data_IF_757004939338
#
_entry.id   IF_757004939338
#
_cell.length_a   1.000
_cell.length_b   1.000
_cell.length_c   1.000
_cell.angle_alpha   90.00
_cell.angle_beta   90.00
_cell.angle_gamma   90.00
#
_symmetry.space_group_name_H-M   'P 1'
#
loop_
_entity.id
_entity.type
_entity.pdbx_description
1 polymer ?
#
# COMPACT_ATOMS: atom_id res chain seq x y z
N UNK A 1 -16.35 10.03 -8.09
CA UNK A 1 -16.57 10.11 -6.22
C UNK A 1 -16.22 9.30 -5.86
N UNK A 2 -15.63 9.14 -4.33
CA UNK A 2 -15.30 8.26 -3.88
C UNK A 2 -16.67 8.35 -2.64
N UNK A 3 -17.41 7.04 -2.25
CA UNK A 3 -18.74 7.32 -1.63
C UNK A 3 -18.30 6.75 -0.07
N UNK A 4 -18.93 6.99 0.84
CA UNK A 4 -19.15 6.32 2.22
C UNK A 4 -19.74 4.88 1.85
N UNK A 5 -19.71 4.11 2.42
CA UNK A 5 -20.29 2.61 2.60
C UNK A 5 -20.46 2.43 3.77
N UNK A 6 -22.02 2.21 4.26
CA UNK A 6 -22.39 1.38 5.11
C UNK A 6 -22.36 0.18 5.34
N UNK A 7 -21.75 -0.68 6.13
CA UNK A 7 -21.34 -1.93 6.06
C UNK A 7 -22.35 -2.77 7.23
N UNK A 8 -23.17 -1.84 8.00
CA UNK A 8 -23.88 -2.15 9.33
C UNK A 8 -24.29 -4.05 8.73
N UNK A 9 -25.12 -4.11 7.83
CA UNK A 9 -25.76 -5.60 7.49
C UNK A 9 -25.03 -6.06 6.33
N UNK A 10 -23.93 -5.69 6.32
CA UNK A 10 -23.00 -6.74 5.48
C UNK A 10 -22.82 -8.27 6.67
N UNK A 11 -22.72 -9.45 6.12
CA UNK A 11 -22.70 -10.58 6.76
C UNK A 11 -21.11 -10.43 6.88
N UNK A 12 -20.26 -11.21 8.16
CA UNK A 12 -19.22 -11.44 8.42
C UNK A 12 -18.80 -12.74 8.07
N UNK A 13 -17.60 -12.99 7.63
CA UNK A 13 -17.60 -14.25 7.33
C UNK A 13 -16.54 -14.88 8.65
N UNK A 14 -17.33 -16.16 8.79
CA UNK A 14 -16.78 -16.17 10.51
C UNK A 14 -15.81 -17.88 9.86
N UNK A 15 -16.10 -18.30 8.39
CA UNK A 15 -15.35 -19.78 8.49
C UNK A 15 -14.24 -19.48 7.77
N UNK A 16 -13.80 -18.25 7.15
CA UNK A 16 -12.30 -17.79 6.14
C UNK A 16 -11.87 -16.96 6.73
N UNK A 17 -11.66 -16.58 7.90
CA UNK A 17 -10.94 -15.67 8.63
C UNK A 17 -9.34 -16.12 9.30
N UNK A 18 -8.95 -16.12 7.88
CA UNK A 18 -7.63 -16.40 8.02
C UNK A 18 -7.07 -15.19 7.94
N UNK A 19 -7.06 -13.91 9.29
CA UNK A 19 -6.50 -13.11 9.18
C UNK A 19 -4.79 -12.62 9.35
N UNK A 20 -3.89 -12.47 8.50
CA UNK A 20 -2.69 -12.41 9.30
C UNK A 20 -2.94 -11.09 10.41
N UNK A 21 -1.71 -11.67 11.63
CA UNK A 21 -1.64 -11.11 12.78
C UNK A 21 -1.69 -9.48 12.68
N UNK A 22 -1.91 -8.39 12.81
CA UNK A 22 -2.21 -6.80 12.27
C UNK A 22 -1.97 -6.23 13.54
N UNK A 23 -2.16 -5.25 13.42
CA UNK A 23 -2.04 -3.93 15.18
C UNK A 23 -3.58 -3.35 15.18
N UNK A 24 -4.40 -3.44 14.45
CA UNK A 24 -5.90 -3.05 13.96
C UNK A 24 -6.82 -4.35 13.60
N UNK A 25 -7.83 -3.96 14.60
CA UNK A 25 -8.70 -5.32 14.24
C UNK A 25 -9.61 -4.81 12.65
N UNK A 26 -9.72 -6.48 12.33
CA UNK A 26 -9.99 -6.45 11.24
C UNK A 26 -11.17 -6.91 10.86
N UNK A 27 -12.15 -6.97 9.85
CA UNK A 27 -13.23 -8.41 9.98
C UNK A 27 -13.30 -8.40 8.24
N UNK A 28 -13.70 -9.63 7.67
CA UNK A 28 -13.97 -9.90 6.34
C UNK A 28 -15.39 -9.91 6.26
N UNK A 29 -15.82 -8.99 5.28
CA UNK A 29 -17.40 -9.21 5.50
C UNK A 29 -17.54 -8.62 3.66
N UNK A 30 -19.04 -9.89 3.51
CA UNK A 30 -19.61 -9.82 1.86
C UNK A 30 -20.27 -8.99 1.94
N UNK A 31 -20.46 -8.51 0.58
CA UNK A 31 -21.13 -7.39 -0.05
C UNK A 31 -22.52 -8.07 -0.64
N UNK A 32 -23.52 -7.48 0.10
CA UNK A 32 -25.02 -8.01 -0.39
C UNK A 32 -25.29 -8.07 -2.09
N UNK A 33 -25.76 -9.46 -2.28
CA UNK A 33 -26.47 -9.72 -3.60
C UNK A 33 -27.13 -8.43 -3.90
N UNK A 34 -26.88 -8.09 -5.66
CA UNK A 34 -27.36 -7.26 -6.48
C UNK A 34 -26.85 -5.59 -5.75
N UNK A 35 -25.73 -5.35 -4.94
CA UNK A 35 -24.87 -4.26 -4.66
C UNK A 35 -25.46 -3.06 -5.75
N UNK A 36 -26.08 -1.98 -5.65
CA UNK A 36 -26.21 -0.96 -6.94
C UNK A 36 -25.12 0.02 -6.93
N UNK A 37 -23.84 0.03 -5.96
CA UNK A 37 -23.02 1.14 -5.47
C UNK A 37 -22.17 -0.04 -7.16
N UNK A 38 -22.03 1.51 -8.09
CA UNK A 38 -21.46 0.89 -9.64
C UNK A 38 -19.70 0.92 -9.72
N UNK A 39 -18.90 0.56 -7.95
CA UNK A 39 -17.91 0.64 -7.85
C UNK A 39 -17.57 -0.52 -7.17
N UNK A 40 -18.69 -1.24 -6.54
CA UNK A 40 -18.34 -2.69 -5.78
C UNK A 40 -19.01 -3.55 -6.34
N UNK A 41 -18.17 -4.92 -6.03
CA UNK A 41 -18.62 -6.44 -6.46
C UNK A 41 -19.47 -6.80 -5.90
N UNK A 42 -20.30 -7.70 -6.50
CA UNK A 42 -21.42 -8.14 -5.42
C UNK A 42 -21.30 -9.37 -4.96
N UNK A 43 -21.56 -10.00 -3.81
CA UNK A 43 -21.72 -11.18 -3.20
C UNK A 43 -19.85 -11.36 -3.35
N UNK A 44 -19.20 -10.40 -2.85
CA UNK A 44 -17.73 -10.30 -2.86
C UNK A 44 -17.27 -10.21 -1.40
N UNK A 45 -16.00 -10.59 -1.53
CA UNK A 45 -15.51 -10.42 -0.05
C UNK A 45 -14.58 -9.11 0.12
N UNK A 46 -14.45 -8.18 0.93
CA UNK A 46 -14.11 -7.00 1.46
C UNK A 46 -13.77 -7.15 3.38
N UNK A 47 -12.14 -6.55 3.05
CA UNK A 47 -11.86 -6.31 4.51
C UNK A 47 -12.03 -4.84 5.03
N UNK A 48 -12.78 -5.20 6.17
CA UNK A 48 -13.18 -3.85 7.06
C UNK A 48 -11.84 -3.92 7.93
N UNK A 49 -11.07 -2.61 7.76
CA UNK A 49 -10.26 -2.10 8.77
C UNK A 49 -10.33 -1.33 9.58
N UNK A 50 -10.40 -1.72 10.99
CA UNK A 50 -11.23 -0.45 11.61
C UNK A 50 -10.63 0.79 12.21
N UNK A 51 -10.59 2.53 11.99
CA UNK A 51 -9.84 2.70 12.98
C UNK A 51 -9.47 2.62 14.09
N UNK A 52 -8.48 3.42 14.63
CA UNK A 52 -7.69 2.98 15.93
C UNK A 52 -7.53 3.84 16.77
N UNK A 53 -8.23 3.92 18.11
CA UNK A 53 -7.62 5.49 18.69
C UNK A 53 -6.58 6.33 18.87
N UNK A 54 -5.61 5.66 18.63
CA UNK A 54 -4.32 6.01 18.94
C UNK A 54 -3.87 6.70 17.50
N UNK A 55 -4.65 6.62 16.45
CA UNK A 55 -4.40 6.84 14.97
C UNK A 55 -5.76 6.89 14.49
N UNK A 56 -6.95 8.06 14.19
CA UNK A 56 -8.08 7.85 14.16
C UNK A 56 -8.22 7.62 12.81
N UNK A 57 -7.83 9.21 11.92
CA UNK A 57 -7.30 9.03 11.04
C UNK A 57 -6.87 8.63 10.11
N UNK A 58 -5.94 7.10 10.58
CA UNK A 58 -5.47 6.86 9.76
C UNK A 58 -6.05 5.54 8.39
N UNK A 59 -7.03 5.26 8.76
CA UNK A 59 -7.99 4.79 7.49
C UNK A 59 -8.08 4.91 6.55
N UNK A 60 -7.86 6.23 6.26
CA UNK A 60 -7.98 6.84 5.10
C UNK A 60 -6.55 6.83 4.49
N UNK A 61 -5.55 6.58 5.00
CA UNK A 61 -4.61 6.21 4.20
C UNK A 61 -4.70 5.07 2.99
N UNK A 62 -5.20 4.63 3.30
CA UNK A 62 -5.52 2.90 2.60
C UNK A 62 -6.54 3.34 1.83
N UNK A 63 -7.47 4.63 1.93
CA UNK A 63 -8.61 5.06 0.13
C UNK A 63 -7.22 6.47 -0.14
N UNK A 64 -6.42 6.70 0.59
CA UNK A 64 -5.83 8.03 -0.53
C UNK A 64 -4.87 6.95 -1.16
N UNK A 65 -3.87 5.86 -0.87
CA UNK A 65 -3.17 5.45 -1.28
C UNK A 65 -3.67 4.49 -3.04
N UNK A 66 -4.97 3.77 -2.56
CA UNK A 66 -5.96 3.55 -3.58
C UNK A 66 -5.96 4.88 -4.36
N UNK A 67 -6.23 5.80 -4.17
CA UNK A 67 -6.34 7.34 -5.43
C UNK A 67 -5.36 7.18 -5.94
N UNK A 68 -3.99 7.39 -5.07
CA UNK A 68 -3.02 7.95 -5.86
C UNK A 68 -2.33 6.77 -6.95
N UNK A 69 -2.92 5.58 -6.49
CA UNK A 69 -2.20 4.11 -7.57
C UNK A 69 -2.95 4.34 -8.39
N UNK A 70 -4.55 4.43 -8.97
CA UNK A 70 -4.72 4.63 -9.81
C UNK A 70 -3.99 5.67 -11.19
N UNK A 71 -3.99 6.83 -10.29
CA UNK A 71 -3.08 7.86 -11.47
C UNK A 71 -1.91 7.30 -11.72
N UNK A 72 -1.03 7.04 -10.82
CA UNK A 72 0.53 6.20 -11.55
C UNK A 72 0.19 4.46 -12.29
N UNK A 73 -1.10 4.47 -12.33
CA UNK A 73 -0.99 3.28 -13.29
C UNK A 73 -0.54 1.80 -12.28
N UNK A 74 -0.47 1.82 -10.63
CA UNK A 74 0.19 0.72 -9.69
C UNK A 74 -1.19 -0.07 -9.43
N UNK A 75 -1.17 -1.17 -9.47
CA UNK A 75 -2.16 -2.40 -8.77
C UNK A 75 -2.16 -2.44 -7.38
N UNK A 76 -3.35 -1.81 -6.83
CA UNK A 76 -3.82 -1.30 -5.45
C UNK A 76 -5.52 -2.01 -5.02
N UNK A 77 -5.50 -3.08 -4.39
CA UNK A 77 -7.00 -3.30 -4.05
C UNK A 77 -7.66 -1.85 -3.83
N UNK A 78 -9.12 -1.85 -4.32
CA UNK A 78 -9.80 -0.56 -4.37
C UNK A 78 -10.11 -0.24 -2.90
N UNK A 79 -9.60 0.35 -2.29
CA UNK A 79 -10.29 0.84 -1.00
C UNK A 79 -11.43 2.35 -0.91
N UNK A 80 -12.26 1.77 -0.03
CA UNK A 80 -13.85 2.89 0.39
C UNK A 80 -13.61 3.20 1.84
N UNK A 81 -13.94 4.52 2.25
CA UNK A 81 -14.58 4.94 3.82
C UNK A 81 -15.75 4.31 3.71
N UNK A 82 -15.85 3.88 4.94
CA UNK A 82 -16.65 2.77 5.38
C UNK A 82 -17.10 3.25 7.00
N UNK A 83 -18.82 2.69 7.29
CA UNK A 83 -18.76 3.26 8.45
C UNK A 83 -19.49 1.62 9.05
N UNK A 84 -19.60 1.22 10.37
CA UNK A 84 -20.76 0.33 11.01
C UNK A 84 -21.15 0.18 12.53
N UNK A 85 -22.43 0.74 12.07
CA UNK A 85 -23.03 0.45 13.53
C UNK A 85 -22.95 -0.44 14.47
N UNK A 86 -22.78 -0.27 15.53
CA UNK A 86 -22.75 -1.66 16.66
C UNK A 86 -23.44 -0.96 17.53
N UNK A 87 -23.92 -1.67 18.67
CA UNK A 87 -24.02 -1.31 20.15
C UNK A 87 -23.13 -0.53 20.89
N UNK A 88 -22.27 -0.84 20.65
CA UNK A 88 -20.85 0.24 21.20
C UNK A 88 -21.07 1.86 20.47
N UNK A 89 -21.61 2.13 19.57
CA UNK A 89 -21.51 3.21 18.52
C UNK A 89 -21.48 2.86 17.06
N UNK A 90 -21.11 3.91 16.24
CA UNK A 90 -20.84 3.71 15.06
C UNK A 90 -18.81 3.95 15.05
N UNK A 91 -18.65 2.79 14.20
CA UNK A 91 -17.29 2.70 13.78
C UNK A 91 -16.59 2.96 12.59
N UNK A 92 -15.84 3.84 12.17
CA UNK A 92 -15.37 4.32 11.10
C UNK A 92 -14.39 3.11 10.79
N UNK A 93 -14.03 2.91 9.46
CA UNK A 93 -12.53 2.05 8.62
C UNK A 93 -12.58 2.17 7.82
N UNK A 94 -11.92 1.96 6.87
CA UNK A 94 -11.47 1.20 5.31
C UNK A 94 -12.18 -0.26 4.83
N UNK A 95 -12.64 0.47 3.80
CA UNK A 95 -13.42 -1.32 3.25
C UNK A 95 -12.43 -1.48 2.18
N UNK A 96 -11.51 -2.12 2.14
CA UNK A 96 -10.82 -2.88 0.87
C UNK A 96 -11.06 -4.36 0.44
N UNK A 97 -11.28 -3.73 -0.86
CA UNK A 97 -11.49 -5.28 -1.94
C UNK A 97 -10.90 -6.63 -2.36
N UNK A 98 -11.16 -7.62 -1.71
CA UNK A 98 -10.66 -8.69 -1.64
C UNK A 98 -10.05 -8.95 -2.89
N UNK A 99 -9.21 -9.35 -3.22
CA UNK A 99 -7.89 -9.00 -3.97
C UNK A 99 -7.43 -10.09 -5.12
N UNK A 100 -8.10 -11.30 -4.61
CA UNK A 100 -8.32 -12.60 -5.39
C UNK A 100 -9.71 -13.71 -4.98
N UNK A 101 -9.83 -14.42 -5.84
CA UNK A 101 -11.09 -15.44 -5.37
C UNK A 101 -10.82 -16.33 -4.60
N UNK A 102 -11.21 -16.53 -3.37
CA UNK A 102 -11.21 -17.45 -2.28
C UNK A 102 -11.65 -18.78 -2.69
N UNK A 103 -12.52 -19.01 -4.04
CA UNK A 103 -12.95 -20.18 -4.19
C UNK A 103 -11.88 -21.23 -5.29
N UNK A 104 -11.20 -20.27 -6.23
CA UNK A 104 -10.64 -20.95 -7.27
C UNK A 104 -8.83 -20.58 -7.59
N UNK A 105 -8.39 -19.26 -6.34
CA UNK A 105 -7.31 -19.20 -6.04
C UNK A 105 -6.15 -19.10 -4.61
N UNK A 106 -5.28 -19.21 -4.33
CA UNK A 106 -4.73 -19.21 -3.27
C UNK A 106 -3.77 -18.34 -3.25
N UNK A 107 -4.25 -17.39 -2.21
CA UNK A 107 -3.22 -16.03 -1.51
C UNK A 107 -1.63 -17.02 -0.85
N UNK A 108 -0.23 -16.48 -0.60
CA UNK A 108 1.02 -17.05 -0.03
C UNK A 108 1.19 -16.03 0.64
N UNK A 109 1.65 -15.49 1.51
CA UNK A 109 2.06 -14.33 2.04
C UNK A 109 3.91 -14.49 1.80
N UNK A 110 4.59 -13.18 1.28
CA UNK A 110 6.02 -13.89 1.23
C UNK A 110 6.57 -14.28 2.24
N UNK A 111 6.53 -13.86 3.13
CA UNK A 111 7.21 -14.27 4.81
C UNK A 111 7.12 -16.07 4.20
N UNK A 112 6.04 -16.83 4.27
CA UNK A 112 6.02 -18.17 4.28
C UNK A 112 7.59 -18.60 3.22
N UNK A 113 7.79 -17.78 2.22
CA UNK A 113 8.95 -18.31 1.31
C UNK A 113 10.33 -17.89 2.22
N UNK A 114 10.69 -16.74 2.57
CA UNK A 114 11.63 -16.47 3.65
C UNK A 114 11.76 -17.36 4.83
N UNK A 115 11.23 -17.93 5.33
CA UNK A 115 11.42 -18.71 6.18
C UNK A 115 11.89 -20.04 5.92
N UNK A 116 11.92 -20.43 4.75
CA UNK A 116 11.92 -21.26 3.91
C UNK A 116 13.47 -21.45 3.74
N UNK A 117 13.74 -20.36 3.26
CA UNK A 117 15.42 -19.82 2.84
C UNK A 117 16.35 -18.99 3.65
N UNK A 118 15.61 -18.92 5.29
CA UNK A 118 16.25 -18.76 6.25
C UNK A 118 16.31 -18.99 7.67
N UNK A 119 16.85 -19.53 7.64
CA UNK A 119 16.82 -20.82 9.07
C UNK A 119 16.35 -20.62 10.30
N UNK A 120 16.80 -19.23 10.36
CA UNK A 120 16.73 -18.26 11.59
C UNK A 120 15.50 -17.12 11.65
N UNK A 121 14.68 -17.27 10.10
CA UNK A 121 13.80 -15.82 9.86
C UNK A 121 13.03 -15.43 11.19
N UNK A 122 13.01 -14.23 11.84
CA UNK A 122 12.11 -13.30 13.09
C UNK A 122 10.93 -13.15 12.09
N UNK A 123 9.94 -13.39 12.37
CA UNK A 123 8.62 -13.13 11.95
C UNK A 123 8.02 -12.00 12.38
N UNK A 124 8.45 -11.34 13.97
CA UNK A 124 8.15 -10.44 14.71
C UNK A 124 8.75 -9.54 14.70
N UNK A 125 10.04 -9.35 14.06
CA UNK A 125 10.77 -8.03 13.28
C UNK A 125 10.99 -8.00 12.40
N UNK A 126 10.99 -8.96 11.22
CA UNK A 126 10.74 -9.28 9.83
C UNK A 126 12.20 -8.44 8.93
N UNK A 127 13.06 -8.44 10.14
CA UNK A 127 14.60 -7.98 9.89
C UNK A 127 15.51 -8.54 8.49
N UNK A 128 15.12 -9.95 7.99
CA UNK A 128 15.62 -10.25 7.45
C UNK A 128 15.00 -10.31 5.79
N UNK A 129 13.82 -9.49 5.70
CA UNK A 129 13.47 -9.16 4.68
C UNK A 129 13.88 -7.98 3.93
N UNK A 130 14.73 -8.87 2.79
CA UNK A 130 15.74 -7.54 2.05
C UNK A 130 15.09 -7.99 0.54
N UNK A 131 15.92 -7.36 -0.35
CA UNK A 131 15.74 -6.72 -1.51
C UNK A 131 16.51 -8.02 -2.42
N UNK A 132 17.42 -8.60 -2.32
CA UNK A 132 18.23 -9.83 -2.75
C UNK A 132 17.91 -10.71 -3.06
N UNK A 133 17.33 -11.56 -1.95
CA UNK A 133 16.34 -12.45 -1.95
C UNK A 133 14.66 -12.41 -2.56
N UNK A 134 14.34 -11.22 -2.22
CA UNK A 134 13.24 -10.74 -2.95
C UNK A 134 13.32 -10.70 -4.34
N UNK A 135 13.88 -10.58 -4.80
CA UNK A 135 14.65 -10.54 -6.21
C UNK A 135 14.70 -12.12 -6.97
N UNK A 136 15.65 -12.92 -6.01
CA UNK A 136 15.81 -14.22 -6.11
C UNK A 136 14.39 -14.96 -6.23
N UNK A 137 13.72 -14.80 -5.30
CA UNK A 137 12.54 -15.47 -5.17
C UNK A 137 11.71 -15.07 -6.41
N UNK A 138 11.48 -14.00 -6.55
CA UNK A 138 10.55 -13.26 -7.90
C UNK A 138 10.67 -14.42 -9.11
N UNK A 139 11.91 -14.16 -9.19
CA UNK A 139 13.12 -14.69 -10.46
C UNK A 139 12.96 -16.30 -10.21
N UNK A 140 12.74 -16.45 -9.27
CA UNK A 140 12.51 -18.38 -9.62
C UNK A 140 10.79 -18.58 -9.77
N UNK A 141 9.88 -18.17 -9.52
CA UNK A 141 8.85 -17.90 -9.52
C UNK A 141 8.61 -17.88 -10.93
N UNK A 142 9.37 -16.81 -11.73
CA UNK A 142 9.10 -16.76 -13.17
C UNK A 142 9.82 -17.71 -14.06
N UNK A 143 10.87 -18.82 -13.67
CA UNK A 143 11.16 -19.76 -14.41
C UNK A 143 10.48 -20.95 -13.77
N UNK A 144 9.92 -21.16 -12.73
CA UNK A 144 9.59 -22.00 -12.55
C UNK A 144 7.41 -22.53 -12.08
N UNK A 145 7.46 -21.21 -12.19
CA UNK A 145 5.99 -21.21 -11.73
C UNK A 145 4.89 -20.43 -12.74
N UNK A 146 5.68 -20.05 -13.97
CA UNK A 146 4.79 -19.41 -14.83
C UNK A 146 4.06 -18.18 -14.38
N UNK A 147 4.86 -17.63 -13.81
CA UNK A 147 4.34 -16.01 -13.11
C UNK A 147 3.88 -15.28 -14.65
N UNK A 148 2.91 -14.68 -14.15
CA UNK A 148 2.49 -13.70 -15.01
C UNK A 148 2.42 -12.54 -14.79
N UNK A 149 2.77 -12.47 -14.09
CA UNK A 149 3.19 -10.27 -13.80
C UNK A 149 4.77 -10.33 -14.01
N UNK A 150 4.81 -8.99 -14.63
CA UNK A 150 6.18 -9.01 -15.57
C UNK A 150 7.09 -8.10 -14.01
N UNK A 151 8.08 -9.04 -13.38
CA UNK A 151 8.51 -9.31 -12.24
C UNK A 151 8.97 -7.60 -12.34
N UNK A 152 9.87 -6.89 -13.16
CA UNK A 152 10.71 -5.83 -13.34
C UNK A 152 10.11 -4.63 -12.94
N UNK A 153 9.14 -4.59 -13.76
CA UNK A 153 7.92 -3.69 -13.63
C UNK A 153 6.81 -4.07 -12.47
N UNK A 154 6.88 -4.69 -11.82
CA UNK A 154 5.94 -4.95 -10.40
C UNK A 154 7.22 -4.46 -9.60
N UNK A 155 8.59 -4.55 -9.41
CA UNK A 155 9.02 -4.31 -8.42
C UNK A 155 9.06 -2.54 -8.85
N UNK A 156 9.61 -2.40 -9.91
CA UNK A 156 9.41 -0.87 -10.17
C UNK A 156 8.18 -0.26 -9.67
N UNK A 157 6.97 -0.86 -9.80
CA UNK A 157 5.97 -0.09 -9.37
C UNK A 157 5.51 0.11 -7.80
N UNK A 158 6.57 -1.05 -7.15
CA UNK A 158 6.15 -1.12 -5.36
C UNK A 158 7.52 -0.12 -5.19
N UNK A 159 8.66 -0.17 -5.81
CA UNK A 159 9.41 1.02 -5.30
C UNK A 159 9.34 2.37 -5.75
N UNK A 160 8.55 3.04 -6.84
CA UNK A 160 7.63 4.18 -7.00
C UNK A 160 6.92 4.75 -6.02
N UNK A 161 5.77 3.65 -5.92
CA UNK A 161 4.81 3.74 -5.35
C UNK A 161 5.02 3.91 -3.57
N UNK A 162 5.90 3.17 -3.29
CA UNK A 162 6.15 2.97 -1.91
C UNK A 162 7.05 4.29 -1.47
N UNK A 163 7.77 4.96 -2.15
CA UNK A 163 8.63 6.06 -2.48
C UNK A 163 7.54 7.12 -2.35
N UNK A 164 6.72 7.19 -2.75
CA UNK A 164 5.60 8.10 -3.42
C UNK A 164 5.00 8.69 -2.37
N UNK A 165 3.96 7.78 -1.37
CA UNK A 165 3.70 7.34 -0.38
C UNK A 165 4.45 7.56 0.63
N UNK A 166 5.24 7.11 1.04
CA UNK A 166 6.13 7.09 2.19
C UNK A 166 6.20 5.64 2.26
N UNK A 167 5.91 4.92 2.06
CA UNK A 167 5.31 3.32 2.85
C UNK A 167 6.70 2.89 3.67
N UNK A 168 6.59 2.96 5.33
CA UNK A 168 8.22 2.20 5.95
C UNK A 168 7.59 1.04 6.13
N UNK A 169 6.52 0.26 5.59
CA UNK A 169 5.97 -0.70 6.45
C UNK A 169 5.40 -1.94 5.09
N UNK A 170 6.31 -1.92 4.00
CA UNK A 170 6.19 -2.89 3.08
C UNK A 170 7.08 -4.37 3.64
N UNK A 171 6.30 -4.51 4.64
CA UNK A 171 7.19 -6.21 5.17
C UNK A 171 7.14 -7.30 4.78
N UNK A 172 7.18 -8.71 4.69
CA UNK A 172 7.16 -9.84 3.93
C UNK A 172 5.42 -10.29 4.04
N UNK A 173 4.82 -9.67 4.77
CA UNK A 173 3.23 -9.98 5.18
C UNK A 173 2.85 -9.20 4.31
N UNK A 174 2.55 -7.87 3.45
CA UNK A 174 2.35 -6.85 3.10
C UNK A 174 2.39 -7.11 1.36
N UNK A 175 3.02 -8.25 1.34
CA UNK A 175 2.66 -8.68 -0.35
C UNK A 175 2.75 -10.19 -0.45
N UNK A 176 2.76 -10.38 -1.52
CA UNK A 176 2.78 -12.32 -1.72
C UNK A 176 2.69 -12.92 -3.11
N UNK A 177 1.67 -13.99 -3.14
CA UNK A 177 1.96 -14.73 -4.74
C UNK A 177 0.50 -15.05 -4.42
N UNK A 178 -0.40 -14.76 -5.41
CA UNK A 178 -1.82 -15.59 -5.73
C UNK A 178 -1.60 -16.96 -6.73
N UNK A 179 -1.66 -17.96 -6.42
CA UNK A 179 -1.76 -18.98 -7.31
C UNK A 179 -3.22 -19.72 -7.59
N UNK A 180 -3.02 -19.91 -8.59
CA UNK A 180 -4.24 -20.56 -10.08
C UNK A 180 -4.35 -21.64 -9.78
N UNK A 181 -5.65 -22.65 -9.83
CA UNK A 181 -5.31 -23.65 -10.42
C UNK A 181 -4.69 -24.29 -11.55
N UNK A 182 -4.37 -24.09 -12.53
CA UNK A 182 -3.27 -24.00 -13.36
C UNK A 182 -2.05 -23.52 -13.37
N UNK A 183 -1.48 -23.96 -12.11
CA UNK A 183 -0.06 -23.39 -12.00
C UNK A 183 0.38 -22.23 -12.74
N UNK A 184 -0.37 -20.81 -12.59
CA UNK A 184 -0.66 -20.09 -12.96
C UNK A 184 -0.04 -19.53 -11.94
N UNK A 185 0.92 -18.35 -11.62
CA UNK A 185 1.30 -17.47 -10.90
C UNK A 185 0.94 -15.83 -11.00
N UNK A 186 0.89 -15.22 -9.73
CA UNK A 186 0.90 -13.92 -9.94
C UNK A 186 1.36 -13.04 -8.76
N UNK A 187 1.90 -12.38 -8.89
CA UNK A 187 2.70 -11.27 -7.58
C UNK A 187 1.13 -10.27 -7.07
N UNK A 188 0.69 -10.49 -5.84
CA UNK A 188 -0.48 -9.38 -5.38
C UNK A 188 -0.32 -8.55 -5.67
N UNK A 189 -1.35 -7.44 -5.68
CA UNK A 189 -1.27 -6.24 -5.24
C UNK A 189 -0.85 -5.78 -4.26
N UNK A 190 -0.58 -4.18 -4.31
CA UNK A 190 0.49 -3.66 -3.22
C UNK A 190 -0.65 -3.45 -2.50
N UNK A 191 -1.03 -4.10 -1.32
CA UNK A 191 -2.06 -4.05 -0.26
C UNK A 191 -1.37 -3.83 1.47
N UNK A 192 -1.94 -3.29 2.05
CA UNK A 192 -1.73 -2.67 3.70
C UNK A 192 -1.02 -1.41 3.53
N UNK A 193 -1.50 -0.55 3.07
CA UNK A 193 -0.44 0.84 2.51
C UNK A 193 -1.16 1.76 3.86
N UNK A 194 -1.78 1.55 4.92
CA UNK A 194 -1.95 2.38 6.31
C UNK A 194 -0.55 2.54 6.79
N UNK A 195 0.54 2.75 6.35
CA UNK A 195 1.35 2.71 7.35
C UNK A 195 2.47 4.13 6.36
N UNK A 196 1.53 5.02 5.88
CA UNK A 196 2.31 5.86 5.01
C UNK A 196 1.97 7.02 4.97
N UNK A 197 2.11 8.06 4.19
CA UNK A 197 1.51 9.63 3.84
C UNK A 197 1.36 10.55 5.01
N UNK A 198 2.62 9.94 6.01
CA UNK A 198 3.24 10.56 7.36
C UNK A 198 1.69 10.61 8.60
N UNK A 199 1.47 9.86 8.01
CA UNK A 199 -0.43 9.33 9.65
C UNK A 199 0.08 9.65 10.69
N UNK A 200 1.19 9.01 11.25
CA UNK A 200 2.01 8.85 12.72
C UNK A 200 2.15 10.63 12.87
N UNK A 201 2.41 11.49 12.14
CA UNK A 201 2.52 13.20 12.16
C UNK A 201 0.84 13.74 12.99
N UNK A 202 0.91 13.81 14.15
CA UNK A 202 -0.23 14.38 14.56
C UNK A 202 -0.48 16.25 14.29
N UNK A 203 -1.03 16.65 14.08
CA UNK A 203 -1.37 17.78 13.16
C UNK A 203 -0.75 18.89 14.27
N UNK A 204 -1.13 19.25 15.38
CA UNK A 204 -0.19 19.94 16.18
C UNK A 204 1.44 19.94 16.30
N UNK A 205 1.89 19.10 15.77
CA UNK A 205 3.16 19.04 15.70
C UNK A 205 4.41 19.03 15.05
N UNK A 206 2.97 19.72 13.19
CA UNK A 206 3.50 19.85 12.15
C UNK A 206 3.16 20.99 11.52
N UNK A 207 2.30 21.89 12.22
CA UNK A 207 1.71 22.96 11.73
C UNK A 207 2.29 24.30 11.47
N UNK A 208 3.79 24.34 11.86
CA UNK A 208 5.05 24.87 12.07
C UNK A 208 5.87 24.50 10.90
N UNK A 209 5.91 23.63 10.05
CA UNK A 209 6.71 22.68 9.73
C UNK A 209 7.18 23.42 8.28
N UNK A 210 8.09 24.43 8.00
CA UNK A 210 8.42 25.10 6.51
C UNK A 210 8.97 23.74 5.62
N UNK A 211 9.26 23.94 4.41
CA UNK A 211 10.14 23.24 3.36
C UNK A 211 11.06 22.57 3.54
N UNK A 212 11.65 23.14 4.18
CA UNK A 212 13.24 22.57 4.71
C UNK A 212 13.20 21.29 5.71
N UNK A 213 11.92 21.17 6.66
CA UNK A 213 11.67 20.65 7.91
C UNK A 213 11.19 19.41 7.43
N UNK A 214 9.90 19.73 6.51
CA UNK A 214 9.25 18.43 5.58
C UNK A 214 10.57 17.96 4.57
N UNK A 215 11.40 18.49 4.27
CA UNK A 215 12.05 18.00 3.16
C UNK A 215 13.14 17.17 4.13
N UNK A 216 13.65 17.39 5.24
CA UNK A 216 14.28 16.72 6.24
C UNK A 216 13.47 15.24 6.59
N UNK A 217 12.57 15.45 6.93
CA UNK A 217 11.59 14.31 7.33
C UNK A 217 11.55 13.45 6.57
N UNK A 218 11.24 13.93 4.96
CA UNK A 218 10.96 12.90 3.70
C UNK A 218 12.36 12.50 3.76
N UNK A 219 13.43 12.66 3.49
CA UNK A 219 14.86 12.35 2.77
C UNK A 219 15.36 11.17 4.06
N UNK A 220 14.73 11.15 5.42
CA UNK A 220 15.04 10.21 6.48
C UNK A 220 14.55 8.94 6.34
N UNK A 221 13.15 8.91 5.53
CA UNK A 221 12.12 8.65 5.33
C UNK A 221 12.68 6.62 4.76
N UNK A 222 12.33 5.75 5.36
CA UNK A 222 13.13 4.53 4.73
C UNK A 222 12.08 3.54 4.43
N UNK A 223 12.00 2.76 3.72
CA UNK A 223 11.25 1.59 3.16
C UNK A 223 11.96 0.38 4.06
N UNK A 224 10.78 -0.71 4.36
CA UNK A 224 10.86 -1.52 5.08
C UNK A 224 12.34 -2.41 4.65
N UNK A 225 12.48 -2.74 3.66
CA UNK A 225 13.68 -3.70 2.82
C UNK A 225 14.53 -3.20 3.03
N UNK A 226 15.87 -4.36 3.59
CA UNK A 226 17.26 -4.14 3.79
C UNK A 226 17.67 -4.46 2.48
N UNK A 227 18.86 -3.86 1.85
CA UNK A 227 19.97 -4.48 0.95
C UNK A 227 19.99 -5.89 0.56
N UNK A 228 20.56 -6.77 1.41
CA UNK A 228 20.82 -8.37 2.29
C UNK A 228 20.50 -8.60 3.11
N UNK A 229 20.27 -9.82 3.38
CA UNK A 229 20.47 -10.22 5.01
C UNK A 229 21.49 -9.96 5.75
N UNK A 230 22.56 -9.51 5.65
CA UNK A 230 24.15 -10.00 5.85
C UNK A 230 23.96 -8.04 6.80
N UNK A 231 23.69 -7.00 6.78
CA UNK A 231 23.06 -6.15 7.41
C UNK A 231 21.25 -5.58 7.17
N UNK A 232 21.50 -6.53 8.82
CA UNK A 232 19.46 -6.15 9.08
C UNK A 232 19.47 -4.88 9.75
N UNK A 233 20.52 -4.02 10.52
CA UNK A 233 20.09 -3.04 10.65
C UNK A 233 19.45 -1.61 9.90
N UNK A 234 20.33 -2.02 8.44
CA UNK A 234 20.34 -0.51 7.60
C UNK A 234 19.44 -1.21 6.62
N UNK A 235 17.71 -0.43 7.07
CA UNK A 235 16.87 -0.11 5.80
C UNK A 235 17.30 0.74 4.47
N UNK A 236 16.62 0.59 3.30
CA UNK A 236 16.64 1.19 2.31
C UNK A 236 15.88 2.25 2.31
N UNK A 237 17.13 3.58 1.85
CA UNK A 237 16.00 5.20 1.86
C UNK A 237 15.15 5.19 0.85
N UNK A 238 14.21 4.99 0.78
CA UNK A 238 12.89 5.35 -0.33
C UNK A 238 13.67 5.88 -1.76
N UNK A 239 14.39 7.25 -1.59
CA UNK A 239 14.62 7.60 -2.83
C UNK A 239 15.99 6.45 -3.68
N UNK A 240 16.72 6.00 -3.00
CA UNK A 240 17.81 5.06 -3.30
C UNK A 240 17.41 3.65 -3.43
N UNK A 241 15.97 3.31 -3.25
CA UNK A 241 15.80 2.17 -3.68
C UNK A 241 14.74 2.39 -4.93
N UNK A 242 13.72 3.61 -5.18
CA UNK A 242 13.77 3.39 -7.06
C UNK A 242 14.88 3.73 -7.53
N UNK A 243 15.71 4.60 -7.35
CA UNK A 243 16.98 5.20 -8.32
C UNK A 243 17.81 3.65 -8.51
N UNK A 244 17.76 3.08 -7.21
CA UNK A 244 18.86 0.93 -7.74
C UNK A 244 18.08 0.46 -8.74
N UNK A 245 16.69 0.34 -8.35
CA UNK A 245 15.56 -0.32 -9.40
C UNK A 245 15.79 0.40 -11.09
N UNK A 246 15.35 1.67 -11.06
CA UNK A 246 15.70 1.74 -12.35
C UNK A 246 16.77 2.52 -13.04
N UNK A 247 17.77 2.21 -12.54
CA UNK A 247 18.94 2.56 -12.70
C UNK A 247 19.69 0.90 -13.27
N UNK A 248 18.97 -0.24 -12.65
CA UNK A 248 19.29 -1.18 -13.29
C UNK A 248 18.82 -1.98 -14.37
N UNK A 249 18.18 -1.29 -15.00
CA UNK A 249 17.48 -1.59 -16.61
C UNK A 249 16.63 -0.69 -17.33
N UNK A 250 17.27 -0.30 -18.17
CA UNK A 250 16.75 1.13 -19.12
C UNK A 250 15.22 1.18 -19.63
N UNK A 251 14.91 -0.11 -20.12
CA UNK A 251 13.58 -0.48 -20.09
C UNK A 251 12.47 -0.13 -19.12
N UNK A 252 12.83 -0.16 -17.52
CA UNK A 252 12.57 0.32 -16.91
C UNK A 252 12.51 1.67 -15.89
N UNK A 253 13.61 2.59 -16.36
CA UNK A 253 14.32 4.01 -16.58
C UNK A 253 13.50 4.34 -17.45
N UNK A 254 12.70 4.12 -18.64
CA UNK A 254 11.45 4.54 -19.74
C UNK A 254 10.31 4.40 -18.97
N UNK A 255 9.89 3.39 -18.35
CA UNK A 255 8.78 2.73 -18.00
C UNK A 255 8.47 3.83 -16.64
N UNK A 256 9.08 4.14 -15.55
CA UNK A 256 8.90 5.10 -14.59
C UNK A 256 8.56 6.21 -14.76
N UNK A 257 9.54 6.71 -16.00
CA UNK A 257 9.89 7.79 -16.50
C UNK A 257 8.47 8.64 -17.22
N UNK A 258 7.94 7.12 -18.25
CA UNK A 258 6.76 7.40 -18.79
C UNK A 258 5.11 7.54 -17.33
N UNK A 259 5.26 7.07 -16.42
CA UNK A 259 4.01 7.18 -15.40
C UNK A 259 4.64 8.46 -14.83
N UNK A 260 5.16 8.88 -14.73
CA UNK A 260 6.02 10.82 -14.30
C UNK A 260 5.68 11.66 -14.74
N UNK A 261 5.44 11.35 -16.23
CA UNK A 261 5.31 12.29 -17.42
C UNK A 261 3.69 12.68 -17.67
N UNK A 262 2.93 11.44 -17.43
CA UNK A 262 1.70 11.04 -18.02
C UNK A 262 1.03 11.73 -16.49
N UNK A 263 1.61 11.41 -14.98
CA UNK A 263 0.97 12.03 -14.02
C UNK A 263 -0.04 13.31 -14.19
N UNK A 264 -1.65 12.79 -13.60
CA UNK A 264 -2.11 13.90 -13.92
C UNK A 264 -1.95 14.75 -12.08
N UNK A 265 -1.62 15.27 -11.47
CA UNK A 265 -1.09 15.26 -10.44
C UNK A 265 -2.34 16.69 -9.75
N UNK A 266 -2.90 17.17 -10.58
CA UNK A 266 -4.03 18.18 -10.00
C UNK A 266 -5.03 17.59 -10.45
N UNK A 267 -5.13 16.39 -10.92
CA UNK A 267 -6.97 15.90 -10.92
C UNK A 267 -6.64 14.56 -9.70
N UNK A 268 -5.35 14.24 -9.55
CA UNK A 268 -5.16 13.45 -8.40
C UNK A 268 -5.34 14.27 -6.65
N UNK A 269 -4.72 14.83 -6.63
CA UNK A 269 -4.99 16.13 -5.51
C UNK A 269 -6.26 16.21 -5.37
N UNK A 270 -7.13 17.01 -6.67
CA UNK A 270 -8.06 16.72 -6.47
C UNK A 270 -9.13 15.80 -5.87
N UNK A 271 -9.22 14.63 -6.48
CA UNK A 271 -9.75 13.42 -6.12
C UNK A 271 -9.52 13.03 -4.86
N UNK A 272 -8.24 13.84 -3.72
CA UNK A 272 -8.05 13.36 -2.83
C UNK A 272 -9.08 14.46 -1.97
N UNK A 273 -8.87 15.62 -2.26
CA UNK A 273 -9.60 16.94 -1.56
C UNK A 273 -11.00 16.33 -1.54
N UNK A 274 -11.41 15.74 -2.17
CA UNK A 274 -13.13 15.27 -1.87
C UNK A 274 -13.33 14.39 -0.63
N UNK A 275 -12.65 13.88 -0.59
CA UNK A 275 -12.84 13.19 0.54
C UNK A 275 -13.09 13.64 1.76
N UNK A 276 -12.25 15.28 1.95
CA UNK A 276 -12.52 16.28 2.78
C UNK A 276 -14.29 16.65 2.73
N UNK A 277 -15.14 15.71 1.88
CA UNK A 277 -16.54 17.10 2.04
C UNK A 277 -17.38 15.29 2.63
N UNK A 278 -16.46 14.11 2.89
CA UNK A 278 -17.35 12.88 3.76
C UNK A 278 -17.88 13.41 4.78
N UNK A 279 -18.77 13.37 5.75
CA UNK A 279 -19.30 13.37 6.95
C UNK A 279 -19.22 12.17 7.89
N UNK A 280 -18.48 12.02 8.08
CA UNK A 280 -17.89 10.61 9.24
C UNK A 280 -17.63 11.40 10.94
N UNK A 281 -17.81 10.29 11.72
CA UNK A 281 -17.43 11.04 12.90
C UNK A 281 -15.63 10.59 13.31
N UNK A 282 -15.30 10.06 12.29
CA UNK A 282 -13.45 10.22 11.70
C UNK A 282 -13.34 11.10 10.90
N UNK A 283 -13.26 12.56 10.77
CA UNK A 283 -13.49 13.16 9.08
C UNK A 283 -12.05 13.18 8.45
N UNK A 284 -11.65 13.40 7.36
CA UNK A 284 -10.67 13.66 6.47
C UNK A 284 -10.62 14.90 6.41
N UNK A 285 -9.57 15.68 7.42
CA UNK A 285 -9.69 17.54 7.76
C UNK A 285 -8.98 17.89 6.37
N UNK A 286 -9.59 19.22 6.47
CA UNK A 286 -8.34 19.92 5.52
C UNK A 286 -7.07 20.01 5.92
N UNK A 287 -6.89 20.23 6.96
CA UNK A 287 -5.57 20.08 7.53
C UNK A 287 -4.71 18.83 7.57
N UNK A 288 -5.39 18.49 7.28
CA UNK A 288 -5.05 16.89 6.99
C UNK A 288 -4.07 16.29 5.39
N UNK A 289 -5.47 16.80 4.85
CA UNK A 289 -5.36 17.21 3.14
C UNK A 289 -3.89 17.93 2.82
N UNK A 290 -3.94 19.22 3.49
CA UNK A 290 -2.98 20.11 2.98
C UNK A 290 -1.45 19.29 3.52
N UNK A 291 -1.55 18.60 4.53
CA UNK A 291 -0.38 18.00 5.27
C UNK A 291 0.14 16.94 3.89
N UNK A 292 -0.97 15.75 3.67
CA UNK A 292 -0.69 14.54 2.55
C UNK A 292 -0.48 15.61 1.48
N UNK A 293 -0.76 16.56 0.58
CA UNK A 293 -0.36 17.32 -0.26
C UNK A 293 1.06 17.34 -0.36
N UNK A 294 1.36 18.58 0.68
CA UNK A 294 2.43 18.77 0.93
C UNK A 294 3.65 17.88 0.60
N UNK A 295 3.27 16.42 1.18
CA UNK A 295 4.12 15.46 1.41
C UNK A 295 3.99 14.94 -0.14
N UNK A 296 3.14 14.38 -0.61
CA UNK A 296 3.41 14.36 -2.18
C UNK A 296 3.75 15.00 -2.98
N UNK A 297 3.60 16.14 -2.92
CA UNK A 297 4.66 17.06 -3.73
C UNK A 297 5.76 17.08 -3.65
N UNK A 298 6.21 17.20 -2.42
CA UNK A 298 7.60 17.54 -2.27
C UNK A 298 9.05 15.79 -2.41
N UNK A 299 7.82 14.48 -2.52
CA UNK A 299 8.42 13.14 -2.26
C UNK A 299 8.33 13.30 -3.92
N UNK A 300 7.59 13.67 -5.07
CA UNK A 300 7.56 13.83 -6.43
C UNK A 300 8.92 14.47 -6.81
N UNK A 301 8.46 15.72 -6.13
CA UNK A 301 10.12 16.60 -6.40
C UNK A 301 11.60 15.93 -6.09
N UNK A 302 11.42 14.86 -5.13
CA UNK A 302 12.45 14.49 -4.73
C UNK A 302 12.90 13.15 -5.50
N UNK A 303 11.41 12.35 -5.13
CA UNK A 303 12.08 11.35 -7.05
C UNK A 303 12.65 11.61 -7.75
N UNK A 304 12.02 12.54 -8.57
CA UNK A 304 12.75 13.34 -9.83
C UNK A 304 13.99 13.68 -9.80
N UNK A 305 14.36 14.51 -8.81
CA UNK A 305 16.05 15.00 -8.60
C UNK A 305 16.49 13.86 -8.38
N UNK A 306 16.80 12.50 -7.59
CA UNK A 306 16.66 11.16 -7.50
C UNK A 306 16.97 10.30 -8.71
N UNK A 307 16.26 10.56 -9.86
CA UNK A 307 16.20 10.23 -11.02
C UNK A 307 16.88 10.67 -12.28
N UNK A 308 17.04 12.21 -11.79
CA UNK A 308 17.43 13.14 -13.05
C UNK A 308 19.36 12.87 -12.44
N UNK A 309 19.41 12.78 -11.29
CA UNK A 309 21.04 12.64 -10.87
C UNK A 309 21.68 11.81 -11.42
N UNK A 310 22.12 11.79 -12.33
CA UNK A 310 23.12 10.38 -13.67
C UNK A 310 24.47 10.62 -12.50
N UNK A 311 24.69 10.57 -11.31
CA UNK A 311 25.82 11.05 -10.36
C UNK A 311 26.18 10.10 -9.34
N UNK A 312 26.71 9.01 -9.97
CA UNK A 312 27.68 8.72 -9.13
C UNK A 312 28.04 7.01 -8.82
#
# INVERSE_FOLDING_TARGET
MIELIDVTVWAGDEHHAIFPIGARDKEMLWSPEGVIHKNLRSAWPYLFKQSIYRYPDQYWTEIIAYIISKYIGVDVPKAYPAIKESNEGVVCGSLIEWFYDVETERFVHAGSYFKRIISDFDDKSGKQHNLIDMMTFIRGLSINASLKTDRLKWLADMAFFDSLIGNTDRHQENWGVIFQKDDKTRLSPLFDNGTALGHERFLDKIKDWDENRIRAYLTKGCHHLRFSREDTKKRIPHFQLIKGIVSADAKIKVYVQQKLDNLDLEGMLAEIHTLTEIKVDVPFSNERFDWIRRNIISRLTLIKEELNNDNN
#
